data_IF_922903317062
#
_entry.id   IF_922903317062
#
_cell.length_a   1.000
_cell.length_b   1.000
_cell.length_c   1.000
_cell.angle_alpha   90.00
_cell.angle_beta   90.00
_cell.angle_gamma   90.00
#
_symmetry.space_group_name_H-M   'P 1'
#
loop_
_entity.id
_entity.type
_entity.pdbx_description
1 polymer ?
#
# COMPACT_ATOMS: atom_id res chain seq x y z
N UNK A 1 -9.59 -30.75 -12.41
CA UNK A 1 -8.15 -30.66 -11.80
C UNK A 1 -7.49 -29.55 -12.48
N UNK A 2 -7.71 -28.43 -12.17
CA UNK A 2 -6.84 -27.18 -12.56
C UNK A 2 -5.97 -27.21 -11.03
N UNK A 3 -4.73 -27.66 -11.79
CA UNK A 3 -3.64 -27.55 -10.33
C UNK A 3 -2.83 -26.28 -10.68
N UNK A 4 -3.42 -25.46 -10.24
CA UNK A 4 -2.65 -23.78 -10.39
C UNK A 4 -2.00 -23.77 -9.09
N UNK A 5 -0.40 -24.34 -9.72
CA UNK A 5 0.82 -24.14 -8.96
C UNK A 5 1.69 -23.48 -9.40
N UNK A 6 1.43 -22.19 -8.74
CA UNK A 6 1.85 -20.91 -9.53
C UNK A 6 3.46 -20.63 -8.19
N UNK A 7 3.47 -21.61 -7.86
CA UNK A 7 4.98 -21.80 -6.67
C UNK A 7 4.30 -20.79 -5.43
N UNK A 8 3.34 -20.32 -5.32
CA UNK A 8 3.03 -19.27 -4.44
C UNK A 8 1.58 -20.07 -3.52
N UNK A 9 1.63 -21.62 -3.25
CA UNK A 9 0.66 -22.47 -2.68
C UNK A 9 0.77 -22.10 -0.78
N UNK A 10 -0.18 -21.89 -0.49
CA UNK A 10 -0.09 -20.53 1.00
C UNK A 10 -1.03 -19.33 0.92
N UNK A 11 -1.22 -18.83 -0.82
CA UNK A 11 -1.88 -17.43 -0.46
C UNK A 11 -3.73 -17.63 -0.08
N UNK A 12 -4.17 -19.05 -0.98
CA UNK A 12 -5.57 -18.72 -0.30
C UNK A 12 -5.99 -19.44 1.42
N UNK A 13 -5.29 -20.18 1.58
CA UNK A 13 -4.74 -20.59 3.20
C UNK A 13 -4.56 -19.28 4.54
N UNK A 14 -3.52 -18.07 3.63
CA UNK A 14 -3.62 -17.19 4.04
C UNK A 14 -4.62 -15.76 4.15
N UNK A 15 -5.33 -15.89 3.18
CA UNK A 15 -6.77 -15.54 3.04
C UNK A 15 -7.65 -16.45 4.15
N UNK A 16 -7.79 -17.25 4.28
CA UNK A 16 -8.91 -17.97 4.59
C UNK A 16 -8.39 -17.86 6.11
N UNK A 17 -7.26 -17.88 6.76
CA UNK A 17 -6.86 -17.38 7.95
C UNK A 17 -7.24 -16.25 8.27
N UNK A 18 -6.73 -15.08 7.26
CA UNK A 18 -7.32 -13.63 7.70
C UNK A 18 -8.83 -13.39 7.80
N UNK A 19 -9.34 -14.22 6.69
CA UNK A 19 -11.11 -13.94 7.29
C UNK A 19 -11.55 -14.16 8.57
N UNK A 20 -11.16 -15.75 8.35
CA UNK A 20 -11.67 -16.18 9.88
C UNK A 20 -11.42 -15.59 11.08
N UNK A 21 -9.85 -14.42 10.97
CA UNK A 21 -9.27 -13.75 12.37
C UNK A 21 -10.44 -12.33 12.04
N UNK A 22 -11.19 -12.21 11.16
CA UNK A 22 -12.26 -11.14 11.00
C UNK A 22 -11.46 -10.19 9.69
N UNK A 23 -10.92 -10.04 8.19
CA UNK A 23 -10.97 -9.66 7.54
C UNK A 23 -11.98 -9.36 6.80
N UNK A 24 -12.25 -8.01 6.26
CA UNK A 24 -13.47 -7.54 5.37
C UNK A 24 -13.50 -7.85 4.01
N UNK A 25 -14.31 -8.04 3.51
CA UNK A 25 -14.15 -8.43 1.84
C UNK A 25 -13.49 -7.09 0.93
N UNK A 26 -13.20 -5.91 1.58
CA UNK A 26 -12.95 -4.78 1.38
C UNK A 26 -11.35 -4.77 1.37
N UNK A 27 -10.95 -5.58 2.22
CA UNK A 27 -9.60 -5.62 2.68
C UNK A 27 -9.18 -7.10 1.60
N UNK A 28 -9.89 -7.70 1.10
CA UNK A 28 -9.84 -8.77 0.18
C UNK A 28 -9.41 -8.21 -1.46
N UNK A 29 -10.51 -7.21 -1.88
CA UNK A 29 -10.75 -6.50 -2.92
C UNK A 29 -9.47 -5.40 -2.96
N UNK A 30 -8.72 -4.89 -1.49
CA UNK A 30 -7.38 -4.09 -1.65
C UNK A 30 -6.62 -5.41 -2.27
N UNK A 31 -6.12 -6.63 -1.59
CA UNK A 31 -5.08 -7.52 -1.97
C UNK A 31 -5.24 -8.09 -3.06
N UNK A 32 -6.52 -7.63 -4.03
CA UNK A 32 -6.82 -8.64 -5.27
C UNK A 32 -6.52 -7.51 -6.44
N UNK A 33 -7.01 -6.05 -5.88
CA UNK A 33 -6.55 -4.90 -6.92
C UNK A 33 -4.67 -4.67 -7.05
N UNK A 34 -3.98 -5.21 -5.98
CA UNK A 34 -2.75 -5.19 -6.60
C UNK A 34 -1.94 -6.44 -6.87
N UNK A 35 -2.57 -7.60 -7.00
CA UNK A 35 -2.49 -9.19 -7.12
C UNK A 35 -2.94 -9.36 -8.91
N UNK A 36 -4.14 -8.74 -9.27
CA UNK A 36 -4.78 -9.08 -10.07
C UNK A 36 -5.37 -7.96 -11.46
N UNK A 37 -4.56 -6.43 -11.62
CA UNK A 37 -5.19 -5.26 -12.77
C UNK A 37 -4.06 -5.45 -13.83
N UNK A 38 -4.92 -5.67 -15.23
CA UNK A 38 -4.94 -5.35 -16.37
C UNK A 38 -5.59 -3.97 -16.17
N UNK A 39 -6.39 -3.07 -15.72
CA UNK A 39 -7.19 -2.34 -15.94
C UNK A 39 -6.67 -1.17 -15.43
N UNK A 40 -6.24 0.01 -15.98
CA UNK A 40 -5.99 1.60 -16.45
C UNK A 40 -4.97 2.27 -15.44
N UNK A 41 -3.80 2.06 -16.05
CA UNK A 41 -2.78 3.46 -16.16
C UNK A 41 -2.94 4.29 -14.84
N UNK A 42 -2.43 3.86 -13.61
CA UNK A 42 -1.23 4.23 -12.99
C UNK A 42 -0.85 2.99 -11.86
N UNK A 43 0.78 2.45 -12.08
CA UNK A 43 1.52 2.00 -11.03
C UNK A 43 1.13 0.60 -10.62
N UNK A 44 0.74 -0.39 -10.55
CA UNK A 44 1.22 -1.31 -10.15
C UNK A 44 3.06 -1.51 -10.54
N UNK A 45 2.93 -2.09 -8.98
CA UNK A 45 5.10 -1.20 -8.62
C UNK A 45 5.81 -1.88 -9.58
N UNK A 46 7.22 -1.32 -9.61
CA UNK A 46 8.21 -1.56 -10.23
C UNK A 46 8.60 -3.28 -10.36
N UNK A 47 8.97 -3.10 -11.88
CA UNK A 47 8.80 -4.67 -12.03
C UNK A 47 10.65 -5.34 -11.72
N UNK A 48 10.94 -6.89 -11.49
CA UNK A 48 12.07 -7.10 -10.70
C UNK A 48 13.42 -7.06 -11.63
N UNK A 49 13.20 -6.59 -12.88
CA UNK A 49 13.78 -6.14 -13.52
C UNK A 49 14.63 -4.65 -13.42
N UNK A 50 13.89 -3.57 -13.53
CA UNK A 50 13.85 -2.24 -12.74
C UNK A 50 14.44 -2.19 -11.53
N UNK A 51 15.10 -2.95 -10.88
CA UNK A 51 15.54 -2.74 -9.30
C UNK A 51 16.98 -2.47 -9.07
N UNK A 52 17.21 -0.77 -8.76
CA UNK A 52 18.25 -0.81 -9.27
C UNK A 52 19.71 -1.33 -7.77
N UNK A 53 19.08 -2.39 -7.45
CA UNK A 53 19.93 -3.04 -6.47
C UNK A 53 19.50 -4.44 -5.78
N UNK A 54 20.47 -5.38 -5.44
CA UNK A 54 19.64 -6.33 -4.96
C UNK A 54 19.40 -6.32 -3.61
N UNK A 55 18.94 -5.79 -2.75
CA UNK A 55 18.09 -5.12 -1.61
C UNK A 55 17.47 -4.13 -1.69
N UNK A 56 15.80 -4.44 -1.26
CA UNK A 56 15.25 -3.58 -1.42
C UNK A 56 14.19 -3.69 0.05
N UNK A 57 14.12 -2.30 0.41
CA UNK A 57 13.45 -1.77 1.52
C UNK A 57 12.32 -1.30 0.95
N UNK A 58 11.06 -2.20 1.58
CA UNK A 58 9.40 -1.87 1.26
C UNK A 58 8.95 -0.60 2.48
N UNK A 59 8.77 0.40 2.05
CA UNK A 59 7.63 1.33 2.89
C UNK A 59 6.56 1.38 3.07
N UNK A 60 5.46 1.27 3.54
CA UNK A 60 4.01 1.18 3.46
C UNK A 60 3.44 2.31 4.68
N UNK A 61 2.72 3.05 3.96
CA UNK A 61 2.40 4.00 4.78
C UNK A 61 0.96 3.97 4.66
N UNK A 62 0.50 3.66 6.00
CA UNK A 62 -0.95 3.56 6.50
C UNK A 62 -1.20 4.83 7.28
N UNK A 63 -2.52 5.83 6.45
CA UNK A 63 -2.27 6.97 6.91
C UNK A 63 -4.42 7.10 6.89
N UNK A 64 -4.51 7.63 8.29
CA UNK A 64 -5.84 8.08 8.73
C UNK A 64 -6.56 9.36 8.28
N UNK A 65 -7.85 8.81 7.32
CA UNK A 65 -8.47 10.29 6.87
C UNK A 65 -9.89 9.87 7.56
N UNK A 66 -10.01 9.51 8.53
CA UNK A 66 -11.09 9.74 9.20
C UNK A 66 -11.70 11.29 9.61
N UNK A 67 -13.05 11.74 9.79
CA UNK A 67 -13.75 12.68 10.33
C UNK A 67 -12.64 13.59 11.34
N UNK A 68 -11.86 12.67 12.27
CA UNK A 68 -10.97 13.35 13.13
C UNK A 68 -9.75 14.16 12.99
N UNK A 69 -10.03 13.60 11.83
CA UNK A 69 -7.92 14.04 11.10
C UNK A 69 -8.23 15.94 10.11
N UNK A 70 -10.12 15.71 10.20
CA UNK A 70 -9.92 17.09 9.18
C UNK A 70 -9.82 18.46 10.03
N UNK A 71 -9.20 18.83 10.56
CA UNK A 71 -8.53 20.04 11.64
C UNK A 71 -7.14 19.59 11.25
N UNK A 72 -6.51 18.50 10.87
CA UNK A 72 -5.14 18.06 10.59
C UNK A 72 -4.69 17.95 9.21
N UNK A 73 -5.72 18.31 8.22
CA UNK A 73 -5.43 18.01 7.01
C UNK A 73 -4.59 18.72 6.23
N UNK A 74 -4.73 19.82 6.51
CA UNK A 74 -3.01 20.40 5.99
C UNK A 74 -1.55 20.18 6.53
N UNK A 75 -1.67 19.93 7.75
CA UNK A 75 -0.55 19.78 8.21
C UNK A 75 -0.39 18.16 7.65
N UNK A 76 -0.97 17.26 7.63
CA UNK A 76 -0.99 16.24 7.26
C UNK A 76 -0.23 15.80 5.57
N UNK A 77 -0.78 16.49 4.60
CA UNK A 77 -0.43 17.23 3.68
C UNK A 77 0.69 17.47 3.66
N UNK A 78 1.49 18.09 4.13
CA UNK A 78 2.57 19.21 4.23
C UNK A 78 3.78 17.93 4.86
N UNK A 79 3.50 17.42 6.00
CA UNK A 79 4.01 16.81 6.78
C UNK A 79 4.12 15.15 5.78
N UNK A 80 3.75 14.73 5.11
CA UNK A 80 3.54 13.27 4.22
C UNK A 80 4.46 14.09 2.74
N UNK A 81 4.09 15.15 1.90
CA UNK A 81 4.45 16.11 0.88
C UNK A 81 5.94 16.18 1.11
N UNK A 82 6.69 17.04 1.97
CA UNK A 82 7.43 17.89 2.11
C UNK A 82 8.43 17.28 3.00
N UNK A 83 8.49 16.70 4.35
CA UNK A 83 9.13 16.18 5.67
C UNK A 83 9.22 14.57 4.99
N UNK A 84 8.01 13.83 4.78
CA UNK A 84 8.70 12.42 4.45
C UNK A 84 9.03 12.19 3.52
N UNK A 85 8.34 12.46 2.55
CA UNK A 85 9.04 11.82 1.12
C UNK A 85 10.50 12.39 0.63
N UNK A 86 10.30 14.00 0.91
CA UNK A 86 11.69 14.47 1.24
C UNK A 86 12.82 14.04 1.35
N UNK A 87 12.99 13.59 3.11
CA UNK A 87 13.28 12.95 3.87
C UNK A 87 14.01 11.91 3.65
N UNK A 88 12.81 10.84 2.99
CA UNK A 88 13.49 9.78 2.45
C UNK A 88 14.27 9.50 1.13
N UNK A 89 13.59 10.30 0.50
CA UNK A 89 14.74 10.81 -1.16
C UNK A 89 15.78 11.21 -0.64
N UNK A 90 16.43 11.75 0.87
CA UNK A 90 17.51 12.28 0.89
C UNK A 90 18.46 11.29 1.74
N UNK A 91 17.97 10.36 1.82
CA UNK A 91 18.40 8.41 2.23
C UNK A 91 19.74 8.40 2.14
N UNK A 92 20.70 7.99 2.32
CA UNK A 92 21.26 6.75 1.45
C UNK A 92 20.93 5.55 1.07
N UNK A 93 19.53 5.02 1.00
CA UNK A 93 19.11 4.13 0.84
C UNK A 93 18.02 4.06 -0.17
N UNK A 94 17.41 5.69 -0.58
CA UNK A 94 16.55 6.30 -1.30
C UNK A 94 16.34 5.87 -2.48
N UNK A 95 17.48 4.81 -3.50
CA UNK A 95 17.58 4.03 -4.45
C UNK A 95 17.00 2.06 -4.27
N UNK A 96 17.19 2.13 -3.19
CA UNK A 96 16.45 0.92 -2.57
C UNK A 96 15.41 0.88 -2.52
N UNK A 97 14.54 1.92 -1.57
CA UNK A 97 13.06 2.08 -1.06
C UNK A 97 11.92 2.06 -2.82
N UNK A 98 11.09 1.07 -2.29
CA UNK A 98 9.50 1.09 -2.89
C UNK A 98 8.92 1.40 -1.42
N UNK A 99 8.02 2.33 -2.18
CA UNK A 99 6.92 3.06 -0.92
C UNK A 99 5.55 3.00 -1.89
N UNK A 100 4.75 2.58 -0.91
CA UNK A 100 3.15 2.19 -0.92
C UNK A 100 2.16 2.98 0.35
N UNK A 101 1.17 3.80 0.21
CA UNK A 101 0.57 4.30 0.60
C UNK A 101 -0.91 3.86 0.44
N UNK A 102 -1.66 3.95 1.31
CA UNK A 102 -2.72 3.41 1.81
C UNK A 102 -3.73 4.06 2.33
N UNK A 103 -4.72 5.02 2.37
CA UNK A 103 -5.88 5.75 3.09
C UNK A 103 -6.55 4.92 3.45
N UNK A 104 -7.41 5.35 4.86
CA UNK A 104 -8.52 4.78 5.73
C UNK A 104 -9.34 5.65 6.46
N UNK A 105 -11.20 5.71 6.33
CA UNK A 105 -11.56 6.47 6.89
C UNK A 105 -13.10 5.47 7.28
N UNK A 106 -14.21 5.34 6.57
CA UNK A 106 -14.78 4.56 6.69
C UNK A 106 -14.80 3.00 5.60
N UNK A 107 -13.72 2.97 4.70
CA UNK A 107 -13.36 2.07 3.80
C UNK A 107 -11.74 2.18 3.87
N UNK A 108 -10.71 1.50 2.81
CA UNK A 108 -9.18 1.66 2.88
C UNK A 108 -9.36 1.64 1.53
N UNK A 109 -8.52 3.05 0.68
CA UNK A 109 -7.89 2.93 -0.13
C UNK A 109 -6.34 3.05 -0.99
N UNK A 110 -6.23 2.52 -1.47
CA UNK A 110 -4.76 2.64 -2.08
C UNK A 110 -4.80 3.81 -2.83
N UNK A 111 -3.73 4.69 -2.20
CA UNK A 111 -3.60 5.64 -2.86
C UNK A 111 -2.62 5.36 -4.07
N UNK A 112 -1.53 4.82 -4.23
CA UNK A 112 -0.28 4.17 -5.52
C UNK A 112 0.49 2.78 -4.53
N UNK A 113 0.44 1.75 -5.22
CA UNK A 113 1.19 0.68 -5.06
C UNK A 113 2.93 1.17 -4.55
N UNK A 114 3.78 0.10 -4.88
CA UNK A 114 5.40 0.28 -4.20
C UNK A 114 5.68 0.54 -5.53
N UNK A 115 6.37 1.98 -5.31
CA UNK A 115 6.67 3.14 -6.65
C UNK A 115 8.10 3.58 -5.73
N UNK A 116 9.26 3.47 -6.73
CA UNK A 116 10.61 4.18 -6.67
C UNK A 116 9.81 5.55 -5.75
N UNK A 117 10.74 6.34 -4.89
CA UNK A 117 10.61 7.54 -4.11
C UNK A 117 9.96 8.81 -5.08
N UNK A 118 10.55 9.14 -6.17
CA UNK A 118 10.16 9.94 -7.05
C UNK A 118 8.88 9.92 -7.92
N UNK A 119 8.16 8.76 -8.14
CA UNK A 119 7.02 8.49 -8.54
C UNK A 119 5.89 8.55 -7.33
N UNK A 120 6.08 8.13 -6.55
CA UNK A 120 5.36 8.32 -4.95
C UNK A 120 4.03 9.92 -5.16
N UNK A 121 2.99 9.43 -5.39
CA UNK A 121 1.83 10.01 -5.30
C UNK A 121 1.75 10.90 -4.63
N UNK A 122 1.97 12.29 -4.17
CA UNK A 122 1.76 13.24 -3.42
C UNK A 122 0.01 13.54 -2.78
N UNK A 123 0.13 13.94 -1.50
CA UNK A 123 -0.91 14.17 -1.26
C UNK A 123 -1.77 15.52 -1.87
N UNK A 124 -2.83 15.54 -2.17
CA UNK A 124 -3.69 16.99 -2.35
C UNK A 124 -4.76 16.81 -1.52
N UNK A 125 -5.63 17.57 -1.47
CA UNK A 125 -7.07 17.83 -0.88
C UNK A 125 -7.99 17.67 -1.56
N UNK A 126 -7.92 16.77 -2.75
CA UNK A 126 -8.60 15.96 -3.39
C UNK A 126 -8.34 14.37 -3.05
N UNK A 127 -7.20 14.13 -2.87
CA UNK A 127 -6.88 12.76 -2.21
C UNK A 127 -6.91 12.51 -0.75
N UNK A 128 -6.46 13.38 -0.19
CA UNK A 128 -6.64 13.37 1.13
C UNK A 128 -7.79 14.78 1.57
N UNK A 129 -8.96 14.08 2.10
CA UNK A 129 -9.97 15.03 2.47
C UNK A 129 -10.89 14.20 3.85
N UNK A 130 -10.70 14.31 4.54
CA UNK A 130 -10.93 13.31 6.15
C UNK A 130 -12.74 13.67 6.30
N UNK A 131 -12.78 12.15 6.45
CA UNK A 131 -14.65 12.39 6.72
C UNK A 131 -14.64 10.72 7.40
N UNK A 132 -16.20 10.76 7.93
CA UNK A 132 -16.26 8.87 8.16
C UNK A 132 -15.59 8.25 9.92
N UNK A 133 -15.89 7.40 9.46
CA UNK A 133 -14.93 6.83 10.96
C UNK A 133 -13.51 5.86 10.35
N UNK A 134 -13.17 5.06 11.14
CA UNK A 134 -11.76 4.11 11.33
C UNK A 134 -11.99 2.67 11.11
N UNK A 135 -11.83 2.64 9.82
CA UNK A 135 -11.27 1.43 9.63
C UNK A 135 -9.73 0.99 9.57
N UNK A 136 -9.45 1.09 10.82
CA UNK A 136 -8.04 0.76 10.87
C UNK A 136 -7.89 -0.24 11.30
N UNK A 137 -8.44 -1.63 11.33
CA UNK A 137 -8.47 -3.21 11.40
C UNK A 137 -7.97 -3.40 9.96
N UNK A 138 -9.10 -2.88 8.83
CA UNK A 138 -8.72 -3.11 8.09
C UNK A 138 -7.59 -2.54 7.01
N UNK A 139 -7.30 -1.75 7.57
CA UNK A 139 -6.24 -0.97 6.54
C UNK A 139 -5.18 -1.47 7.17
N UNK A 140 -4.67 -1.90 8.17
CA UNK A 140 -3.32 -2.41 9.21
C UNK A 140 -3.35 -3.91 8.33
N UNK A 141 -4.15 -4.92 8.47
CA UNK A 141 -4.38 -6.17 7.83
C UNK A 141 -4.32 -6.25 6.43
N UNK A 142 -4.66 -5.51 5.68
CA UNK A 142 -4.70 -5.31 3.91
C UNK A 142 -3.37 -4.82 3.68
N UNK A 143 -2.73 -3.68 4.59
CA UNK A 143 -1.38 -3.05 4.25
C UNK A 143 -0.47 -4.33 4.71
N UNK A 144 -0.05 -5.23 6.25
CA UNK A 144 0.51 -6.12 5.67
C UNK A 144 0.66 -7.29 4.82
N UNK A 145 -1.00 -7.65 4.46
CA UNK A 145 -1.28 -9.03 3.52
C UNK A 145 -0.43 -8.36 2.11
N UNK A 146 -0.39 -6.74 2.02
CA UNK A 146 -0.11 -6.66 0.46
C UNK A 146 1.44 -6.58 0.66
N UNK A 147 2.17 -6.09 1.80
CA UNK A 147 3.58 -6.00 2.16
C UNK A 147 3.98 -7.64 1.72
N UNK A 148 3.78 -8.12 2.26
CA UNK A 148 4.22 -9.89 2.27
C UNK A 148 4.08 -10.48 1.35
N UNK A 149 2.81 -10.26 0.48
CA UNK A 149 2.83 -10.27 -1.24
C UNK A 149 3.49 -9.93 -2.01
N UNK A 150 3.80 -8.93 -2.23
CA UNK A 150 4.89 -8.14 -2.86
C UNK A 150 5.98 -8.35 -2.24
N UNK A 151 6.46 -8.99 -1.06
CA UNK A 151 7.78 -9.06 -0.76
C UNK A 151 8.11 -10.64 -1.70
N UNK A 152 7.04 -11.64 -1.51
CA UNK A 152 7.17 -12.72 -2.08
C UNK A 152 7.31 -12.76 -3.56
N UNK A 153 6.83 -12.10 -4.39
CA UNK A 153 7.18 -11.41 -5.68
C UNK A 153 8.40 -11.11 -6.14
N UNK A 154 9.34 -10.51 -5.11
CA UNK A 154 10.47 -9.89 -4.91
C UNK A 154 11.59 -11.25 -4.92
N UNK A 155 11.15 -12.54 -4.95
CA UNK A 155 12.33 -13.37 -4.49
C UNK A 155 11.93 -14.54 -5.66
#
# INVERSE_FOLDING_TARGET
MMNNNNGLGNLDDLFTAAQDDGLTDDTLDLVVANLNGPTMATAVGVPLDQLASNEVTLAMNIIDMSGSMAAHAADLIHAYNDDYLAAMAHSAAADDILVSTILFNDSVRLLHGYVALPDAQRLDPTSYDPYGATALYDAVAGGLANMVLYAQQLR
#
